data_IF_840969380028
#
_entry.id   IF_840969380028
#
_cell.length_a   1.000
_cell.length_b   1.000
_cell.length_c   1.000
_cell.angle_alpha   90.00
_cell.angle_beta   90.00
_cell.angle_gamma   90.00
#
_symmetry.space_group_name_H-M   'P 1'
#
loop_
_entity.id
_entity.type
_entity.pdbx_description
1 polymer ?
#
# COMPACT_ATOMS: atom_id res chain seq x y z
N UNK A 1 -27.61 3.72 10.52
CA UNK A 1 -26.82 3.23 11.33
C UNK A 1 -25.48 3.40 11.54
N UNK A 2 -24.93 3.41 12.45
CA UNK A 2 -23.51 4.09 12.53
C UNK A 2 -22.38 2.43 12.05
N UNK A 3 -22.75 1.48 11.62
CA UNK A 3 -22.31 0.71 11.35
C UNK A 3 -21.58 0.35 9.67
N UNK A 4 -22.39 1.64 9.11
CA UNK A 4 -21.44 1.65 8.24
C UNK A 4 -20.16 2.43 8.03
N UNK A 5 -20.14 3.20 8.93
CA UNK A 5 -18.98 4.25 9.28
C UNK A 5 -17.84 3.48 9.65
N UNK A 6 -18.14 2.37 10.08
CA UNK A 6 -17.05 1.38 10.14
C UNK A 6 -16.66 0.10 10.11
N UNK A 7 -17.17 0.08 8.93
CA UNK A 7 -17.35 -1.31 7.90
C UNK A 7 -15.87 -1.43 7.10
N UNK A 8 -15.26 -2.95 7.85
CA UNK A 8 -14.33 -3.28 7.46
C UNK A 8 -14.44 -4.15 6.11
N UNK A 9 -13.33 -3.91 5.18
CA UNK A 9 -13.08 -4.43 4.37
C UNK A 9 -12.41 -5.57 3.94
N UNK A 10 -12.75 -6.55 3.77
CA UNK A 10 -11.30 -7.95 4.11
C UNK A 10 -11.85 -7.85 2.49
N UNK A 11 -10.37 -8.74 2.36
CA UNK A 11 -9.92 -8.52 0.81
C UNK A 11 -8.38 -8.85 0.35
N UNK A 12 -8.35 -9.31 -0.85
CA UNK A 12 -7.02 -9.14 -1.71
C UNK A 12 -7.09 -8.11 -2.83
N UNK A 13 -6.30 -7.62 -3.40
CA UNK A 13 -5.25 -6.58 -3.68
C UNK A 13 -4.62 -6.83 -4.46
N UNK A 14 -4.17 -6.44 -5.44
CA UNK A 14 -2.99 -6.11 -6.26
C UNK A 14 -2.95 -4.77 -6.70
N UNK A 15 -1.38 -4.51 -6.19
CA UNK A 15 -0.75 -2.67 -6.47
C UNK A 15 0.83 -2.62 -6.19
N UNK A 16 0.63 -1.65 -6.03
CA UNK A 16 2.18 -1.36 -5.61
C UNK A 16 2.33 -0.20 -3.95
N UNK A 17 3.80 -1.12 -3.96
CA UNK A 17 4.13 -0.06 -2.56
C UNK A 17 4.67 1.13 -2.94
N UNK A 18 3.98 2.15 -2.97
CA UNK A 18 4.62 3.58 -3.24
C UNK A 18 4.95 4.38 -1.93
N UNK A 19 5.18 5.41 -1.95
CA UNK A 19 5.09 6.20 -1.24
C UNK A 19 4.38 7.29 -0.77
N UNK A 20 4.21 8.03 0.47
CA UNK A 20 3.28 8.52 0.60
C UNK A 20 3.29 10.66 -0.11
N UNK A 21 4.73 10.86 -0.84
CA UNK A 21 5.63 11.62 -1.69
C UNK A 21 4.33 11.93 -2.81
N UNK A 22 4.65 10.78 -3.58
CA UNK A 22 3.96 10.30 -5.15
C UNK A 22 2.92 10.19 -4.90
N UNK A 23 2.01 9.33 -3.74
CA UNK A 23 0.61 9.07 -4.07
C UNK A 23 0.39 8.10 -5.24
N UNK A 24 -0.79 8.11 -5.68
CA UNK A 24 -0.88 7.74 -7.15
C UNK A 24 -0.33 7.59 -8.21
N UNK A 25 0.75 8.45 -8.68
CA UNK A 25 1.51 8.36 -8.98
C UNK A 25 3.02 7.07 -9.33
N UNK A 26 2.91 6.44 -7.71
CA UNK A 26 3.39 5.06 -7.68
C UNK A 26 2.73 3.90 -8.42
N UNK A 27 1.74 4.34 -9.07
CA UNK A 27 1.12 2.68 -9.30
C UNK A 27 1.32 2.42 -10.59
N UNK A 28 3.09 2.16 -10.91
CA UNK A 28 3.44 1.92 -12.17
C UNK A 28 5.15 1.31 -11.91
N UNK A 29 5.99 0.37 -12.67
CA UNK A 29 6.78 -0.06 -12.35
C UNK A 29 7.96 1.10 -12.76
N UNK A 30 7.62 2.04 -13.36
CA UNK A 30 8.75 3.15 -13.29
C UNK A 30 8.60 4.10 -12.49
N UNK A 31 7.97 3.42 -11.29
CA UNK A 31 8.30 4.84 -10.35
C UNK A 31 8.60 3.97 -9.37
N UNK A 32 9.75 2.79 -9.04
CA UNK A 32 9.90 2.14 -8.20
C UNK A 32 11.39 2.45 -7.99
N UNK A 33 12.15 3.13 -8.89
CA UNK A 33 13.46 3.29 -7.59
C UNK A 33 13.21 4.85 -7.55
N UNK A 34 12.23 5.54 -7.90
CA UNK A 34 11.71 6.75 -6.60
C UNK A 34 10.98 6.64 -5.60
N UNK A 35 10.17 5.52 -5.59
CA UNK A 35 9.62 5.00 -4.30
C UNK A 35 10.54 4.84 -3.20
N UNK A 36 11.83 3.84 -3.82
CA UNK A 36 12.47 2.96 -2.90
C UNK A 36 13.66 4.68 -2.59
N UNK A 37 13.74 5.42 -3.55
CA UNK A 37 14.48 7.21 -2.86
C UNK A 37 13.70 8.00 -1.76
N UNK A 38 12.62 7.68 -2.33
CA UNK A 38 11.46 8.50 -1.57
C UNK A 38 11.71 7.90 -0.18
N UNK A 39 11.53 6.66 0.33
CA UNK A 39 11.06 6.02 1.24
C UNK A 39 12.41 6.27 2.15
N UNK A 40 13.79 5.90 1.57
CA UNK A 40 15.27 6.02 2.16
C UNK A 40 15.59 7.21 2.72
N UNK A 41 14.53 8.61 1.85
CA UNK A 41 14.49 9.98 2.66
C UNK A 41 13.50 10.00 3.55
N UNK A 42 12.75 9.40 4.39
CA UNK A 42 11.89 9.40 5.47
C UNK A 42 10.43 9.63 4.81
N UNK A 43 10.15 9.20 3.55
CA UNK A 43 8.91 9.05 2.92
C UNK A 43 8.07 7.39 3.95
N UNK A 44 6.92 8.02 3.81
CA UNK A 44 6.10 6.72 4.33
C UNK A 44 5.43 5.59 3.47
N UNK A 45 5.77 4.21 3.46
CA UNK A 45 5.40 3.85 2.22
C UNK A 45 3.67 3.10 2.07
N UNK A 46 3.51 3.65 1.43
CA UNK A 46 1.75 2.92 1.28
C UNK A 46 1.58 2.32 0.15
N UNK A 47 0.22 1.75 -0.10
CA UNK A 47 -0.72 0.72 -0.65
C UNK A 47 -1.32 1.21 -1.58
N UNK A 48 -0.60 1.63 -2.95
CA UNK A 48 -1.66 2.04 -4.59
C UNK A 48 -2.28 1.38 -5.09
N UNK A 49 -3.26 1.38 -4.99
CA UNK A 49 -4.19 0.48 -5.94
C UNK A 49 -5.29 1.19 -7.03
N UNK A 50 -4.47 0.96 -8.57
CA UNK A 50 -4.81 2.29 -9.59
C UNK A 50 -5.44 3.57 -8.57
N UNK A 51 -6.59 4.28 -8.89
CA UNK A 51 -6.31 5.71 -7.93
C UNK A 51 -6.58 5.80 -6.79
N UNK A 52 -6.28 4.64 -6.14
CA UNK A 52 -6.39 4.85 -4.80
C UNK A 52 -5.34 4.45 -3.65
N UNK A 53 -4.92 5.64 -2.57
CA UNK A 53 -3.59 5.50 -1.94
C UNK A 53 -4.37 4.94 -0.38
N UNK A 54 -3.08 3.98 0.72
CA UNK A 54 -4.28 3.13 1.53
C UNK A 54 -2.57 3.78 2.28
N UNK A 55 -2.73 3.80 3.71
CA UNK A 55 -1.89 4.03 4.69
C UNK A 55 -1.79 2.50 5.09
N UNK A 56 -0.67 2.14 5.89
CA UNK A 56 -0.69 0.74 6.05
C UNK A 56 -0.27 1.02 7.36
N UNK A 57 -0.76 0.27 8.29
CA UNK A 57 -0.67 0.00 10.02
C UNK A 57 0.70 -0.72 10.20
N UNK A 58 0.99 -1.71 9.56
CA UNK A 58 1.66 -2.11 9.81
C UNK A 58 2.93 -2.59 8.91
N UNK A 59 3.73 -1.47 8.86
CA UNK A 59 4.89 -0.80 8.26
C UNK A 59 5.92 -2.06 8.20
N UNK A 60 6.75 -2.82 8.68
CA UNK A 60 7.71 -3.69 8.84
C UNK A 60 7.09 -4.71 8.08
N UNK A 61 5.91 -5.27 7.54
CA UNK A 61 5.80 -6.13 6.54
C UNK A 61 6.16 -5.43 5.26
N UNK A 62 6.36 -4.09 4.68
CA UNK A 62 6.46 -4.02 3.22
C UNK A 62 7.92 -3.28 3.15
N UNK A 63 8.88 -3.69 4.03
CA UNK A 63 10.08 -3.26 4.55
C UNK A 63 10.82 -3.64 2.39
N UNK A 64 10.55 -4.91 2.72
CA UNK A 64 11.19 -5.28 1.62
C UNK A 64 11.02 -5.61 -0.19
N UNK A 65 9.27 -4.94 0.43
CA UNK A 65 8.28 -4.58 -1.18
C UNK A 65 8.79 -3.67 -1.72
N UNK A 66 9.43 -2.28 -1.59
CA UNK A 66 9.07 -1.07 -1.38
C UNK A 66 9.19 -0.62 -2.95
N UNK A 67 8.33 0.08 -3.94
CA UNK A 67 8.58 -0.29 -5.60
C UNK A 67 7.85 -0.86 -6.03
N UNK A 68 7.46 -2.31 -5.41
CA UNK A 68 7.51 -3.44 -6.25
C UNK A 68 5.80 -3.80 -6.28
N UNK A 69 5.52 -4.15 -6.95
CA UNK A 69 4.04 -4.55 -7.35
C UNK A 69 3.50 -5.93 -6.36
N UNK A 70 2.73 -5.50 -5.70
CA UNK A 70 2.30 -7.22 -4.93
C UNK A 70 1.14 -6.96 -4.26
N UNK A 71 0.49 -8.64 -4.04
CA UNK A 71 -0.43 -9.20 -4.06
C UNK A 71 -0.78 -8.89 -2.44
N UNK A 72 -1.80 -8.47 -1.68
CA UNK A 72 -1.84 -8.28 -0.36
C UNK A 72 -3.18 -8.71 0.37
N UNK A 73 -3.60 -9.52 0.96
CA UNK A 73 -4.43 -9.87 1.74
C UNK A 73 -4.24 -8.96 3.19
N UNK A 74 -5.61 -8.62 3.42
CA UNK A 74 -5.93 -8.24 4.66
C UNK A 74 -6.78 -7.23 4.86
N UNK A 75 -6.86 -6.33 5.93
CA UNK A 75 -8.26 -5.69 6.03
C UNK A 75 -8.28 -3.78 5.59
N UNK A 76 -8.86 -3.51 5.37
CA UNK A 76 -9.02 -1.64 4.92
C UNK A 76 -9.94 -1.07 5.86
N UNK A 77 -9.98 -0.16 6.90
CA UNK A 77 -11.17 0.32 6.98
C UNK A 77 -10.98 2.22 7.28
N UNK A 78 -10.98 2.59 6.86
CA UNK A 78 -10.94 4.16 7.16
C UNK A 78 -9.72 4.51 5.95
N UNK A 79 -9.64 3.85 4.92
CA UNK A 79 -8.32 4.08 4.27
C UNK A 79 -6.85 3.80 5.19
N UNK A 80 -7.11 3.02 5.80
CA UNK A 80 -6.06 2.06 6.50
C UNK A 80 -6.17 0.98 6.37
N UNK A 81 -4.70 0.42 5.85
CA UNK A 81 -4.72 -0.91 5.03
C UNK A 81 -3.80 -1.77 6.42
N UNK A 82 -4.26 -3.21 6.83
CA UNK A 82 -3.69 -3.82 7.74
C UNK A 82 -3.42 -5.19 7.06
N UNK A 83 -1.81 -5.43 7.11
CA UNK A 83 -1.71 -6.53 6.12
C UNK A 83 -1.64 -7.97 6.84
N UNK A 84 -2.36 -9.07 6.25
CA UNK A 84 -2.02 -10.26 6.51
C UNK A 84 -1.01 -10.95 5.87
N UNK A 85 -1.45 -10.78 4.57
CA UNK A 85 0.20 -11.67 4.05
C UNK A 85 0.58 -10.28 2.81
N UNK A 86 1.54 -10.64 2.40
CA UNK A 86 2.34 -9.98 0.95
C UNK A 86 3.08 -10.81 0.26
N UNK A 87 2.83 -10.87 -1.34
CA UNK A 87 4.26 -11.35 -1.70
C UNK A 87 4.33 -10.49 -3.21
N UNK A 88 5.12 -10.81 -3.80
CA UNK A 88 5.10 -10.06 -5.18
C UNK A 88 4.20 -10.55 -6.10
N UNK A 89 3.96 -9.73 -6.96
CA UNK A 89 3.18 -9.82 -7.85
C UNK A 89 3.41 -10.97 -9.00
N UNK A 90 3.36 -12.00 -9.32
CA UNK A 90 3.89 -12.90 -10.43
C UNK A 90 3.57 -12.36 -11.56
#
# INVERSE_FOLDING_TARGET
LTAAANVMDKGKWTGFIGDDHCGTKGNNKEHAACAKSCVKGGKIPVFVVADKVYSISNLKLVENFIGNEVTITGTITDNVLVIETIKNKK
#
